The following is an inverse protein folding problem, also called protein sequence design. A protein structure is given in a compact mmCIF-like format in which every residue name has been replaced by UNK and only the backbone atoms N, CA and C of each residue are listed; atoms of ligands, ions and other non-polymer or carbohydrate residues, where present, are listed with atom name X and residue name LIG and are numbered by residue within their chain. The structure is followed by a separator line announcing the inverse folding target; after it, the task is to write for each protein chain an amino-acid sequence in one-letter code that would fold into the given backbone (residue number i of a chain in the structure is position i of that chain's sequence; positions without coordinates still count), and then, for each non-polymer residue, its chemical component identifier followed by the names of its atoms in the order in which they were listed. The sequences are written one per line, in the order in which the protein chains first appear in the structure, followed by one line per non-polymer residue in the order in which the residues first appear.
data_IF_134751868538
#
_entry.id   IF_134751868538
#
_cell.length_a   1.000
_cell.length_b   1.000
_cell.length_c   1.000
_cell.angle_alpha   90.00
_cell.angle_beta   90.00
_cell.angle_gamma   90.00
#
_symmetry.space_group_name_H-M   'P 1'
#
loop_
_entity.id
_entity.type
_entity.pdbx_description
1 polymer ?
#
# COMPACT_ATOMS: atom_id res chain seq x y z
N UNK A 1 13.33 -12.14 -13.91
CA UNK A 1 13.39 -11.14 -15.09
C UNK A 1 14.60 -10.74 -15.28
N UNK A 2 15.79 -10.68 -14.31
CA UNK A 2 17.24 -10.09 -14.79
C UNK A 2 17.84 -11.52 -15.30
N UNK A 3 17.45 -12.56 -14.96
CA UNK A 3 17.74 -14.00 -15.73
C UNK A 3 17.42 -14.35 -16.66
N UNK A 4 16.50 -13.68 -17.26
CA UNK A 4 15.89 -14.01 -18.79
C UNK A 4 15.85 -12.95 -19.41
N UNK A 5 16.79 -11.95 -19.11
CA UNK A 5 17.48 -10.97 -20.04
C UNK A 5 16.32 -9.75 -20.69
N UNK A 6 15.44 -9.47 -19.96
CA UNK A 6 14.34 -9.42 -20.69
C UNK A 6 14.41 -7.65 -20.16
N UNK A 7 14.73 -7.02 -19.65
CA UNK A 7 14.93 -5.75 -19.28
C UNK A 7 14.76 -4.84 -20.54
N UNK A 8 13.80 -3.61 -20.56
CA UNK A 8 13.77 -3.16 -21.27
C UNK A 8 12.74 -3.13 -22.12
N UNK A 9 11.69 -4.31 -22.48
CA UNK A 9 10.45 -4.34 -23.04
C UNK A 9 9.12 -3.62 -22.42
N UNK A 10 8.64 -3.05 -22.83
CA UNK A 10 7.31 -1.76 -22.79
C UNK A 10 6.44 -2.46 -21.74
N UNK A 11 6.42 -4.30 -21.67
CA UNK A 11 5.52 -5.26 -20.99
C UNK A 11 5.76 -5.44 -19.47
N UNK A 12 7.70 -5.48 -19.25
CA UNK A 12 8.01 -5.15 -17.87
C UNK A 12 7.79 -4.09 -17.22
N UNK A 13 7.58 -2.66 -17.33
CA UNK A 13 7.31 -1.94 -16.67
C UNK A 13 6.13 -1.94 -16.59
N UNK A 14 4.55 -2.73 -17.23
CA UNK A 14 3.57 -3.00 -17.20
C UNK A 14 3.39 -4.03 -15.84
N UNK A 15 4.44 -4.85 -15.70
CA UNK A 15 4.20 -6.34 -14.98
C UNK A 15 4.76 -5.55 -13.81
N UNK A 16 5.91 -4.45 -13.29
CA UNK A 16 6.04 -4.27 -12.05
C UNK A 16 4.97 -3.50 -11.75
N UNK A 17 4.67 -2.33 -12.53
CA UNK A 17 3.42 -1.46 -12.00
C UNK A 17 2.25 -2.42 -11.33
N UNK A 18 1.83 -3.49 -12.01
CA UNK A 18 0.70 -4.01 -11.35
C UNK A 18 1.39 -5.27 -10.16
N UNK A 19 2.24 -5.67 -10.28
CA UNK A 19 3.04 -6.26 -8.48
C UNK A 19 2.85 -5.41 -8.00
N UNK A 20 3.36 -3.83 -8.34
CA UNK A 20 3.39 -2.70 -6.93
C UNK A 20 1.93 -2.81 -6.61
N UNK A 21 0.84 -2.43 -7.15
CA UNK A 21 -0.23 -2.25 -6.64
C UNK A 21 -1.05 -3.61 -6.32
N UNK A 22 -0.61 -4.88 -6.41
CA UNK A 22 -1.22 -6.05 -6.27
C UNK A 22 -0.75 -5.91 -4.52
N UNK A 23 0.57 -5.79 -4.42
CA UNK A 23 1.05 -5.87 -3.08
C UNK A 23 0.53 -5.04 -2.08
N UNK A 24 0.10 -3.32 -2.42
CA UNK A 24 -0.36 -2.38 -2.10
C UNK A 24 -2.03 -2.57 -1.52
N UNK A 25 -2.38 -3.31 -2.69
CA UNK A 25 -3.63 -4.06 -2.21
C UNK A 25 -4.08 -5.24 -1.24
N UNK A 26 -2.48 -5.39 -1.55
CA UNK A 26 -2.75 -6.86 -0.38
C UNK A 26 -2.58 -6.55 1.36
N UNK A 27 -1.60 -5.10 1.17
CA UNK A 27 -0.94 -4.71 2.64
C UNK A 27 -2.56 -3.90 3.10
N UNK A 28 -3.62 -3.34 2.26
CA UNK A 28 -4.50 -2.91 2.37
C UNK A 28 -5.83 -3.93 2.98
N UNK A 29 -5.39 -5.19 2.54
CA UNK A 29 -6.33 -6.03 3.17
C UNK A 29 -5.81 -6.83 4.31
N UNK A 30 -4.95 -6.58 4.47
CA UNK A 30 -4.04 -7.04 5.49
C UNK A 30 -4.51 -6.18 6.89
N UNK A 31 -4.62 -4.72 6.25
CA UNK A 31 -5.47 -3.81 7.89
C UNK A 31 -7.13 -4.11 8.04
N UNK A 32 -7.42 -4.22 6.60
CA UNK A 32 -9.05 -4.81 7.05
C UNK A 32 -9.25 -5.94 7.85
N UNK A 33 -8.29 -6.79 7.35
CA UNK A 33 -8.60 -8.14 7.99
C UNK A 33 -8.52 -7.88 9.85
N UNK A 34 -7.21 -7.19 9.96
CA UNK A 34 -6.73 -7.28 11.18
C UNK A 34 -8.06 -6.32 12.03
N UNK A 35 -8.75 -5.45 11.03
CA UNK A 35 -9.47 -4.11 11.81
C UNK A 35 -10.11 -5.00 12.32
N UNK A 36 -11.07 -5.76 11.16
CA UNK A 36 -12.57 -6.76 11.14
C UNK A 36 -12.06 -7.77 12.42
N UNK A 37 -11.52 -8.46 12.60
CA UNK A 37 -11.23 -9.70 12.93
C UNK A 37 -10.61 -9.06 15.21
N UNK A 38 -10.59 -7.69 15.54
CA UNK A 38 -10.14 -7.27 16.35
C UNK A 38 -11.85 -6.71 17.08
N UNK A 39 -12.77 -6.82 16.11
CA UNK A 39 -13.40 -5.91 16.24
C UNK A 39 -14.89 -6.47 17.14
N UNK A 40 -14.60 -7.79 16.67
CA UNK A 40 -16.12 -8.94 17.02
C UNK A 40 -17.13 -8.93 17.02
N UNK A 41 -17.65 -7.67 16.40
CA UNK A 41 -18.97 -7.38 16.22
C UNK A 41 -19.36 -6.50 15.30
N UNK A 42 -20.90 -7.18 14.71
CA UNK A 42 -21.46 -6.95 13.48
C UNK A 42 -22.22 -5.32 13.71
N UNK A 43 -22.09 -5.03 14.51
CA UNK A 43 -22.62 -3.30 14.57
C UNK A 43 -21.87 -2.56 13.48
N UNK A 44 -22.43 -2.31 12.28
CA UNK A 44 -21.80 -1.87 11.11
C UNK A 44 -20.91 -0.21 11.49
N UNK A 45 -21.60 0.36 12.51
CA UNK A 45 -21.22 1.47 12.74
C UNK A 45 -20.06 1.74 13.94
N UNK A 46 -20.07 0.64 14.87
CA UNK A 46 -19.03 -0.11 15.84
C UNK A 46 -17.58 -0.20 14.73
N UNK A 47 -18.12 -1.17 13.63
CA UNK A 47 -16.82 -1.39 12.93
C UNK A 47 -16.18 -0.42 11.94
N UNK A 48 -16.88 0.40 11.66
CA UNK A 48 -16.31 1.67 10.82
C UNK A 48 -15.62 2.58 11.67
N UNK A 49 -16.31 2.85 13.03
CA UNK A 49 -15.69 3.57 13.92
C UNK A 49 -13.98 3.08 14.54
N UNK A 50 -14.09 1.55 14.77
CA UNK A 50 -12.97 0.99 15.21
C UNK A 50 -11.98 0.92 13.87
N UNK A 51 -12.21 0.77 12.70
CA UNK A 51 -11.70 0.62 11.57
C UNK A 51 -11.01 1.91 11.01
N UNK A 52 -11.77 2.94 11.41
CA UNK A 52 -11.26 4.48 11.11
C UNK A 52 -10.78 4.75 12.07
N UNK A 53 -10.81 4.22 13.95
CA UNK A 53 -10.00 4.68 14.81
C UNK A 53 -7.99 4.25 14.17
N UNK A 54 -8.35 2.89 13.64
CA UNK A 54 -7.10 1.70 13.67
C UNK A 54 -6.37 2.44 12.40
N UNK A 55 -7.22 2.79 11.36
CA UNK A 55 -6.67 3.11 10.37
C UNK A 55 -6.09 4.49 10.66
N UNK A 56 -6.42 5.53 11.69
CA UNK A 56 -6.31 6.39 11.69
C UNK A 56 -4.74 6.17 12.63
N UNK A 57 -4.92 5.60 13.28
CA UNK A 57 -3.38 5.33 14.02
C UNK A 57 -2.42 4.66 13.25
N UNK A 58 -2.56 3.90 12.12
CA UNK A 58 -1.78 3.76 11.05
C UNK A 58 -1.23 4.78 10.35
N UNK A 59 -2.03 5.66 9.97
CA UNK A 59 -1.35 6.76 9.31
C UNK A 59 -0.66 7.70 10.33
N UNK A 60 -1.18 8.23 11.42
CA UNK A 60 -0.42 8.72 12.08
C UNK A 60 0.76 8.37 12.52
N UNK A 61 1.36 6.84 12.59
CA UNK A 61 2.29 6.19 13.21
C UNK A 61 3.30 6.43 11.99
N UNK A 62 2.86 6.15 10.26
CA UNK A 62 3.57 6.20 9.37
C UNK A 62 3.88 7.78 9.34
N UNK A 63 2.86 8.77 9.36
CA UNK A 63 3.83 9.92 9.09
C UNK A 63 4.50 10.39 10.29
N UNK A 64 4.70 10.13 12.13
CA UNK A 64 5.94 9.91 12.73
C UNK A 64 6.77 9.50 12.29
N UNK A 65 7.05 7.78 11.51
CA UNK A 65 7.79 7.38 11.29
C UNK A 65 8.36 8.32 10.02
N UNK A 66 8.03 8.81 9.20
CA UNK A 66 8.76 9.96 7.66
C UNK A 66 8.96 10.68 8.70
N UNK A 67 8.87 11.92 9.32
CA UNK A 67 9.10 12.90 9.82
C UNK A 67 10.75 12.14 11.36
N UNK A 68 10.44 11.48 11.89
CA UNK A 68 11.06 11.21 13.07
C UNK A 68 12.37 10.51 12.74
N UNK A 69 12.25 9.16 12.02
CA UNK A 69 13.19 8.60 11.72
C UNK A 69 14.69 9.45 10.90
N UNK A 70 14.55 10.13 9.29
CA UNK A 70 15.15 10.67 9.06
C UNK A 70 16.04 11.61 10.08
N UNK A 71 15.03 12.80 10.19
CA UNK A 71 15.59 13.20 11.98
C UNK A 71 17.06 12.43 12.73
N UNK A 72 16.31 11.16 13.38
CA UNK A 72 17.15 10.25 13.88
C UNK A 72 18.54 9.74 13.09
N UNK A 73 17.99 9.50 11.87
CA UNK A 73 19.56 8.24 10.99
C UNK A 73 20.09 9.12 10.15
N UNK A 74 19.74 10.99 10.74
CA UNK A 74 20.74 11.66 9.97
C UNK A 74 21.52 12.29 10.95
N UNK A 75 21.24 12.48 12.19
CA UNK A 75 21.78 12.60 13.90
C UNK A 75 23.26 11.78 14.13
N UNK A 76 22.71 10.44 13.57
CA UNK A 76 23.63 9.30 13.99
C UNK A 76 24.23 8.68 12.86
N UNK A 77 24.47 9.05 12.30
CA UNK A 77 24.58 8.91 10.52
C UNK A 77 26.41 9.29 10.44
N UNK A 78 26.96 9.82 11.19
CA UNK A 78 28.09 9.93 11.70
C UNK A 78 29.10 8.53 11.95
N UNK A 79 28.26 8.01 12.48
CA UNK A 79 28.60 7.43 13.64
C UNK A 79 28.11 5.87 13.05
N UNK A 80 27.45 5.78 11.87
CA UNK A 80 27.01 4.76 11.13
C UNK A 80 27.89 3.80 10.11
N UNK A 81 28.50 2.88 10.66
CA UNK A 81 29.21 1.60 9.57
C UNK A 81 28.05 1.17 8.31
N UNK A 82 28.49 0.66 7.17
CA UNK A 82 27.61 -0.60 6.71
C UNK A 82 26.91 -1.39 7.62
N UNK A 83 27.89 -2.02 8.88
CA UNK A 83 27.55 -2.91 9.56
C UNK A 83 26.35 -2.91 10.53
N UNK A 84 27.03 -1.42 11.17
CA UNK A 84 25.57 -0.51 12.50
C UNK A 84 24.42 -0.18 11.43
N UNK A 85 24.58 -0.05 10.31
CA UNK A 85 23.18 0.52 9.32
C UNK A 85 22.52 -0.61 9.15
N UNK A 86 23.37 -1.51 9.08
CA UNK A 86 22.18 -3.11 8.74
C UNK A 86 21.76 -3.31 10.14
N UNK A 87 22.34 -3.29 11.01
CA UNK A 87 21.85 -3.73 12.95
C UNK A 87 20.79 -3.01 13.31
N UNK A 88 21.03 -1.26 12.56
CA UNK A 88 20.00 -0.07 13.08
C UNK A 88 18.50 -0.30 12.20
N UNK A 89 18.63 -0.64 11.03
CA UNK A 89 17.66 -1.15 9.93
C UNK A 89 16.99 -2.30 10.54
N UNK A 90 17.50 -3.34 10.80
CA UNK A 90 16.51 -4.42 10.86
C UNK A 90 15.80 -4.08 12.43
N UNK A 91 16.58 -3.84 13.34
CA UNK A 91 15.97 -3.08 14.46
C UNK A 91 15.05 -1.97 14.58
N UNK A 92 15.08 -1.11 13.72
CA UNK A 92 14.13 -0.40 13.59
C UNK A 92 12.94 -0.97 12.79
N UNK A 93 12.90 -2.19 11.84
CA UNK A 93 12.03 -2.81 11.24
C UNK A 93 11.28 -3.95 12.25
N UNK A 94 12.20 -4.11 13.36
CA UNK A 94 11.56 -5.38 14.25
C UNK A 94 10.88 -4.83 15.61
N UNK A 95 11.38 -3.47 15.63
CA UNK A 95 10.66 -2.41 16.35
C UNK A 95 8.99 -2.07 16.15
N UNK A 96 9.37 -2.15 15.18
CA UNK A 96 7.85 -1.20 14.03
C UNK A 96 7.17 -2.53 14.04
N UNK A 97 7.54 -3.81 13.98
CA UNK A 97 6.57 -4.65 14.25
C UNK A 97 5.90 -5.08 15.41
N UNK A 98 6.88 -5.27 16.35
CA UNK A 98 6.06 -4.95 18.02
C UNK A 98 5.42 -3.96 18.04
N UNK A 99 5.44 -2.95 17.60
CA UNK A 99 4.48 -1.80 17.83
C UNK A 99 3.56 -1.84 17.01
N UNK A 100 3.25 -2.67 15.87
CA UNK A 100 2.19 -2.59 15.10
C UNK A 100 1.47 -3.76 15.66
N UNK A 101 2.15 -4.84 16.24
CA UNK A 101 1.40 -6.17 16.83
C UNK A 101 0.74 -5.27 18.24
N UNK A 102 1.62 -4.23 19.08
CA UNK A 102 0.69 -4.17 20.20
C UNK A 102 -0.21 -3.15 19.79
N UNK A 103 -0.67 -2.73 18.72
CA UNK A 103 -1.69 -1.57 18.34
C UNK A 103 -2.62 -3.04 17.83
N UNK A 104 -2.62 -3.63 17.47
CA UNK A 104 -3.40 -4.73 17.04
C UNK A 104 -3.22 -4.98 15.58
N UNK A 105 -2.28 -4.31 15.00
CA UNK A 105 -2.13 -4.51 13.19
C UNK A 105 -1.06 -5.68 13.39
N UNK A 106 -1.30 -6.79 11.50
CA UNK A 106 -0.60 -7.30 11.56
C UNK A 106 1.12 -7.15 11.50
N UNK A 107 2.33 -8.12 11.81
CA UNK A 107 3.47 -7.85 12.13
C UNK A 107 3.83 -7.17 10.67
N UNK A 108 3.37 -8.00 9.41
CA UNK A 108 3.83 -7.74 8.15
C UNK A 108 3.77 -6.23 7.75
N UNK A 109 2.12 -6.11 8.23
CA UNK A 109 1.88 -4.22 7.94
C UNK A 109 2.98 -3.52 8.68
N UNK A 110 3.52 -3.55 9.75
CA UNK A 110 5.23 -3.12 10.51
C UNK A 110 6.37 -3.22 9.63
N UNK A 111 6.61 -3.94 9.25
CA UNK A 111 7.99 -4.32 8.49
C UNK A 111 7.59 -3.58 7.26
N UNK A 112 6.67 -3.54 6.15
CA UNK A 112 6.41 -3.03 5.31
C UNK A 112 6.42 -1.33 5.52
N UNK A 113 5.59 -1.23 6.88
CA UNK A 113 5.52 0.28 6.95
C UNK A 113 7.10 1.11 7.49
N UNK A 114 7.79 0.34 8.03
CA UNK A 114 9.13 0.80 8.64
C UNK A 114 10.03 0.80 6.94
N UNK A 115 9.58 -0.35 6.52
CA UNK A 115 10.53 -0.69 5.04
C UNK A 115 10.50 0.53 4.06
N UNK A 116 9.44 1.09 3.85
CA UNK A 116 8.94 2.17 2.85
C UNK A 116 9.38 3.56 3.63
N UNK A 117 9.22 3.72 4.97
CA UNK A 117 9.83 5.04 5.59
C UNK A 117 11.94 5.12 5.26
N UNK A 118 12.53 3.81 5.27
CA UNK A 118 13.47 3.30 5.61
C UNK A 118 13.98 3.97 3.89
N UNK A 119 13.38 3.68 3.12
CA UNK A 119 13.62 3.53 1.55
C UNK A 119 13.30 5.20 1.31
N UNK A 120 12.72 5.85 1.75
CA UNK A 120 12.50 7.62 1.50
C UNK A 120 13.67 7.98 2.25
N UNK A 121 14.12 7.50 3.21
CA UNK A 121 15.78 7.96 4.11
C UNK A 121 16.62 8.39 2.82
N UNK A 122 17.56 9.60 3.20
CA UNK A 122 18.83 9.92 2.36
C UNK A 122 19.42 8.65 2.44
N UNK A 123 19.67 7.63 3.13
CA UNK A 123 20.67 6.68 3.09
C UNK A 123 19.75 5.25 2.88
N UNK A 124 18.72 5.53 1.94
CA UNK A 124 17.98 4.69 1.26
C UNK A 124 18.44 3.48 0.18
N UNK A 125 18.94 4.28 -0.76
CA UNK A 125 19.90 3.03 -1.54
C UNK A 125 21.46 2.48 -0.64
N UNK A 126 21.19 2.87 -0.02
CA UNK A 126 22.40 2.64 0.87
C UNK A 126 22.13 1.23 1.56
N UNK A 127 21.06 1.37 2.62
CA UNK A 127 19.90 0.74 3.29
C UNK A 127 19.37 -0.80 2.58
N UNK A 128 18.93 -0.17 1.40
CA UNK A 128 18.72 -1.50 0.18
C UNK A 128 19.93 -2.25 -0.31
N UNK A 129 21.09 -1.93 -0.24
CA UNK A 129 22.33 -2.22 -0.92
C UNK A 129 22.57 -3.59 -0.43
N UNK A 130 22.58 -3.14 1.53
CA UNK A 130 22.97 -3.79 2.39
C UNK A 130 22.04 -4.96 2.75
N UNK A 131 20.94 -4.69 2.57
CA UNK A 131 19.64 -5.48 2.73
C UNK A 131 19.82 -6.73 1.55
N UNK A 132 20.52 -6.55 0.23
CA UNK A 132 19.79 -7.53 -0.55
C UNK A 132 20.42 -8.87 -0.05
N UNK A 133 21.64 -9.04 0.51
CA UNK A 133 22.17 -10.71 0.77
C UNK A 133 21.17 -10.94 1.51
N UNK A 134 20.80 -10.20 2.92
CA UNK A 134 19.38 -10.49 3.93
C UNK A 134 18.55 -11.29 3.50
N UNK A 135 17.56 -10.29 2.47
CA UNK A 135 16.46 -10.70 1.99
C UNK A 135 16.51 -11.71 0.86
N UNK A 136 17.83 -12.16 0.22
CA UNK A 136 18.02 -13.68 -0.51
C UNK A 136 17.94 -14.77 0.46
N UNK A 137 18.80 -14.47 1.36
CA UNK A 137 18.71 -15.37 2.59
C UNK A 137 17.61 -15.98 3.46
N UNK A 138 16.19 -14.98 3.72
CA UNK A 138 15.45 -14.96 4.21
C UNK A 138 14.57 -15.27 2.95
N UNK A 139 14.80 -15.27 1.54
CA UNK A 139 13.78 -15.78 0.83
C UNK A 139 14.12 -17.31 0.62
N UNK A 140 15.30 -17.36 0.59
CA UNK A 140 15.58 -19.06 0.47
C UNK A 140 14.70 -19.60 2.04
N UNK A 141 14.98 -19.41 2.88
CA UNK A 141 14.61 -19.78 4.19
C UNK A 141 12.82 -20.13 4.33
N UNK A 142 12.74 -18.63 3.62
CA UNK A 142 11.12 -18.92 3.29
C UNK A 142 10.44 -19.66 2.57
N UNK A 143 11.44 -19.79 1.53
CA UNK A 143 10.75 -20.71 0.29
C UNK A 143 10.81 -22.29 0.89
N UNK A 144 11.73 -22.51 1.70
CA UNK A 144 12.00 -24.07 1.92
C UNK A 144 11.21 -24.17 3.32
N UNK A 145 10.50 -23.21 3.89
CA UNK A 145 9.94 -23.47 5.08
C UNK A 145 8.36 -23.71 4.62
N UNK A 146 8.09 -22.52 3.51
CA UNK A 146 6.63 -22.95 3.02
C UNK A 146 6.98 -24.46 2.16
N UNK A 147 7.80 -25.00 1.00
CA UNK A 147 7.95 -26.39 0.85
C UNK A 147 7.82 -27.43 1.75
N UNK A 148 8.18 -27.24 3.06
CA UNK A 148 8.07 -28.54 4.41
C UNK A 148 6.88 -28.26 4.74
N UNK A 149 6.01 -27.37 4.58
CA UNK A 149 4.43 -27.29 4.89
C UNK A 149 3.50 -27.66 3.61
N UNK A 150 4.43 -28.23 2.64
CA UNK A 150 3.44 -29.03 1.92
C UNK A 150 3.01 -30.80 2.42
N UNK A 151 1.81 -30.84 2.65
CA UNK A 151 1.02 -31.82 3.09
C UNK A 151 1.13 -32.87 2.11
N UNK A 152 1.74 -34.07 1.98
CA UNK A 152 1.41 -34.70 0.99
C UNK A 152 0.41 -35.67 0.69
N UNK A 153 -0.06 -35.80 2.64
CA UNK A 153 -1.94 -36.35 2.41
C UNK A 153 -3.16 -35.18 2.02
N UNK A 154 -2.37 -34.14 2.36
CA UNK A 154 -3.79 -33.28 2.06
C UNK A 154 -3.55 -33.02 0.71
N UNK A 155 -2.79 -33.14 0.06
CA UNK A 155 -2.67 -32.85 -1.81
C UNK A 155 -3.18 -33.85 -2.43
N UNK A 156 -3.03 -35.48 -1.53
CA UNK A 156 -3.96 -36.27 -2.36
C UNK A 156 -5.14 -36.01 -2.28
N UNK A 157 -5.79 -36.05 -0.63
CA UNK A 157 -7.04 -35.68 -0.41
C UNK A 157 -7.79 -34.40 -1.56
N UNK A 158 -7.02 -33.44 -1.13
CA UNK A 158 -7.51 -32.25 -1.50
C UNK A 158 -7.24 -31.99 -3.41
N UNK A 159 -6.30 -33.01 -4.02
CA UNK A 159 -6.03 -32.94 -5.43
C UNK A 159 -6.62 -32.41 -6.49
N UNK A 160 -7.87 -32.33 -6.43
CA UNK A 160 -9.36 -31.82 -7.85
C UNK A 160 -9.19 -30.78 -7.12
N UNK A 161 -9.56 -30.18 -5.79
CA UNK A 161 -9.66 -28.71 -5.59
C UNK A 161 -8.37 -27.79 -5.66
N UNK A 162 -6.96 -28.57 -5.46
CA UNK A 162 -5.78 -27.50 -5.71
C UNK A 162 -6.09 -27.55 -7.08
N UNK A 163 -5.67 -28.61 -8.26
CA UNK A 163 -5.56 -27.77 -9.59
C UNK A 163 -6.78 -27.18 -10.03
N UNK A 164 -7.68 -27.39 -9.54
CA UNK A 164 -9.08 -26.31 -10.11
C UNK A 164 -8.94 -25.04 -9.82
N UNK A 165 -8.31 -24.85 -8.80
CA UNK A 165 -7.99 -23.65 -8.08
C UNK A 165 -6.13 -23.26 -8.74
N UNK A 166 -5.25 -23.65 -9.17
CA UNK A 166 -4.52 -23.56 -9.39
C UNK A 166 -4.82 -23.14 -11.11
N UNK A 167 -5.57 -23.88 -11.65
CA UNK A 167 -6.07 -23.30 -12.90
C UNK A 167 -7.08 -21.83 -12.82
N UNK A 168 -7.93 -21.58 -12.05
CA UNK A 168 -8.68 -20.89 -11.32
C UNK A 168 -7.99 -19.62 -11.76
N UNK A 169 -6.88 -19.96 -10.73
CA UNK A 169 -6.15 -18.14 -10.41
C UNK A 169 -4.88 -18.25 -11.65
N UNK A 170 -4.77 -19.26 -12.36
CA UNK A 170 -3.52 -18.80 -13.27
C UNK A 170 -4.72 -18.36 -14.85
N UNK A 171 -5.63 -18.68 -15.01
CA UNK A 171 -6.30 -18.11 -15.96
C UNK A 171 -6.83 -17.05 -15.84
N UNK A 172 -7.86 -16.84 -14.13
CA UNK A 172 -8.00 -15.73 -13.83
C UNK A 172 -7.25 -14.09 -14.10
N UNK A 173 -5.90 -14.69 -13.75
CA UNK A 173 -4.96 -13.90 -13.71
C UNK A 173 -4.32 -13.55 -15.07
N UNK A 174 -4.50 -14.07 -15.82
CA UNK A 174 -4.02 -14.08 -17.60
C UNK A 174 -5.38 -13.13 -18.08
N UNK A 175 -6.63 -13.39 -17.62
CA UNK A 175 -7.24 -13.33 -18.60
C UNK A 175 -7.75 -11.18 -17.94
N UNK A 176 -7.43 -11.18 -16.61
CA UNK A 176 -7.75 -9.93 -15.81
C UNK A 176 -6.41 -9.22 -16.57
N UNK A 177 -5.56 -9.39 -16.30
CA UNK A 177 -4.42 -8.47 -16.48
C UNK A 177 -4.24 -8.40 -17.91
N UNK A 178 -4.36 -9.35 -18.91
CA UNK A 178 -4.46 -9.55 -20.18
C UNK A 178 -5.80 -7.62 -20.56
N UNK A 179 -6.74 -8.39 -19.89
CA UNK A 179 -7.68 -7.28 -20.12
C UNK A 179 -7.48 -5.67 -19.87
N UNK A 180 -6.83 -6.03 -18.54
CA UNK A 180 -6.63 -4.54 -18.12
C UNK A 180 -5.76 -4.01 -18.65
N UNK A 181 -4.57 -4.71 -19.10
CA UNK A 181 -3.73 -3.83 -20.08
C UNK A 181 -4.31 -3.44 -21.38
N UNK A 182 -4.95 -4.47 -22.12
CA UNK A 182 -5.68 -3.69 -23.25
C UNK A 182 -7.05 -2.00 -23.41
N UNK A 183 -7.61 -2.64 -21.89
CA UNK A 183 -8.16 -1.30 -21.31
C UNK A 183 -7.27 0.20 -21.24
N UNK A 184 -5.95 -0.38 -20.65
CA UNK A 184 -5.55 0.85 -20.16
C UNK A 184 -5.11 0.84 -21.76
N UNK A 185 -4.67 0.89 -22.71
CA UNK A 185 -4.17 1.06 -24.43
C UNK A 185 -3.09 0.51 -24.88
N UNK A 186 -2.37 -0.49 -24.40
CA UNK A 186 -1.83 -1.35 -24.05
C UNK A 186 -1.93 -2.31 -25.56
N UNK A 187 -0.79 -2.82 -26.42
CA UNK A 187 -0.64 -3.44 -27.41
C UNK A 187 -0.82 -4.85 -26.79
N UNK A 188 -1.75 -5.85 -27.77
CA UNK A 188 -2.23 -6.70 -27.39
C UNK A 188 -1.16 -7.81 -26.83
N UNK A 189 0.04 -7.52 -28.13
CA UNK A 189 1.62 -8.56 -27.50
C UNK A 189 2.13 -8.20 -25.51
N UNK A 190 2.11 -7.12 -25.27
CA UNK A 190 2.40 -6.54 -24.18
C UNK A 190 1.24 -7.01 -23.09
N UNK A 191 0.07 -7.39 -23.70
CA UNK A 191 -1.46 -7.07 -22.65
C UNK A 191 -1.28 -8.86 -22.61
N UNK A 192 -1.24 -9.37 -23.33
CA UNK A 192 -0.52 -10.95 -23.15
C UNK A 192 0.70 -11.44 -22.01
N UNK A 193 1.67 -10.94 -22.63
CA UNK A 193 3.01 -10.95 -22.40
C UNK A 193 2.99 -10.94 -20.76
N UNK A 194 2.31 -9.58 -20.29
CA UNK A 194 2.11 -9.18 -19.08
C UNK A 194 1.27 -9.89 -18.04
N UNK A 195 0.45 -10.29 -18.58
CA UNK A 195 -0.84 -11.70 -17.94
C UNK A 195 -0.17 -12.87 -17.87
N UNK A 196 0.67 -13.33 -18.77
CA UNK A 196 1.09 -14.61 -18.46
C UNK A 196 2.44 -14.46 -17.60
N UNK A 197 3.44 -13.57 -17.39
CA UNK A 197 3.90 -12.86 -16.47
C UNK A 197 3.77 -12.69 -15.19
N UNK A 198 2.75 -12.50 -14.75
CA UNK A 198 2.07 -12.06 -13.43
C UNK A 198 0.81 -13.53 -12.89
N UNK A 199 0.91 -14.41 -13.71
CA UNK A 199 -0.20 -15.76 -13.06
C UNK A 199 0.61 -16.41 -12.06
N UNK A 200 1.50 -16.34 -11.26
CA UNK A 200 2.13 -16.88 -10.00
C UNK A 200 0.91 -15.63 -8.51
N UNK A 201 0.95 -16.36 -7.33
CA UNK A 201 0.51 -16.30 -5.98
C UNK A 201 1.78 -15.52 -5.41
N UNK A 202 2.25 -13.89 -5.19
CA UNK A 202 3.26 -13.57 -4.16
C UNK A 202 3.23 -13.90 -2.98
N UNK A 203 4.28 -14.01 -2.50
CA UNK A 203 4.67 -13.93 -0.67
C UNK A 203 3.57 -13.31 -0.02
N UNK A 204 3.18 -12.39 -0.44
CA UNK A 204 2.26 -11.39 0.39
C UNK A 204 0.30 -12.25 0.35
N UNK A 205 0.38 -12.91 -0.40
CA UNK A 205 -0.89 -13.92 -0.02
C UNK A 205 -0.58 -15.43 0.98
N UNK A 206 0.77 -15.59 1.24
CA UNK A 206 1.35 -16.32 2.56
C UNK A 206 1.15 -15.45 3.55
N UNK A 207 1.58 -14.06 3.98
CA UNK A 207 1.09 -13.26 4.90
C UNK A 207 -0.34 -13.19 5.16
N UNK A 208 -1.41 -12.88 3.88
CA UNK A 208 -2.48 -12.86 4.24
C UNK A 208 -3.35 -14.20 4.91
N UNK A 209 -3.24 -15.44 4.11
CA UNK A 209 -3.52 -16.64 4.90
C UNK A 209 -2.82 -17.05 6.36
N UNK A 210 -1.79 -16.78 6.64
CA UNK A 210 -1.16 -17.08 8.06
C UNK A 210 -2.05 -15.90 8.98
N UNK A 211 -1.72 -14.62 8.58
CA UNK A 211 -2.83 -13.67 9.85
C UNK A 211 -4.14 -14.32 9.75
N UNK A 212 -5.13 -15.09 8.61
CA UNK A 212 -6.83 -15.50 8.47
C UNK A 212 -6.17 -16.71 9.33
N UNK A 213 -5.56 -17.26 9.64
CA UNK A 213 -5.15 -18.66 10.53
C UNK A 213 -4.95 -18.05 12.00
N UNK A 214 -4.12 -17.06 12.12
CA UNK A 214 -4.34 -16.20 13.32
C UNK A 214 -4.75 -15.62 13.71
N UNK A 215 -5.91 -15.03 13.42
CA UNK A 215 -7.19 -14.68 13.87
C UNK A 215 -8.70 -15.18 13.69
N UNK A 216 -8.02 -16.71 13.35
CA UNK A 216 -9.10 -17.98 13.47
C UNK A 216 -10.21 -18.05 12.50
N UNK A 217 -9.97 -17.27 11.63
CA UNK A 217 -11.36 -16.86 10.77
C UNK A 217 -11.04 -17.46 9.15
N UNK A 218 -10.51 -18.31 9.21
CA UNK A 218 -9.71 -19.53 8.33
C UNK A 218 -9.38 -20.80 8.63
N UNK A 219 -10.34 -21.82 8.10
CA UNK A 219 -10.37 -23.43 8.44
C UNK A 219 -8.44 -23.57 8.13
N UNK A 220 -8.09 -24.50 9.24
CA UNK A 220 -6.77 -24.60 9.10
C UNK A 220 -6.83 -25.67 7.85
N UNK A 221 -7.29 -26.36 7.08
CA UNK A 221 -7.20 -27.14 5.59
C UNK A 221 -7.05 -26.17 4.64
N UNK A 222 -7.26 -24.39 4.76
CA UNK A 222 -6.63 -23.53 3.38
C UNK A 222 -5.37 -23.44 3.72
N UNK A 223 -5.04 -23.07 4.60
CA UNK A 223 -3.42 -22.60 4.25
C UNK A 223 -2.61 -23.82 3.63
N UNK A 224 -2.48 -25.33 3.90
CA UNK A 224 -1.76 -26.12 3.13
C UNK A 224 -2.44 -26.11 1.56
N UNK A 225 -3.84 -25.98 1.31
CA UNK A 225 -3.99 -26.23 0.16
C UNK A 225 -3.96 -24.39 -0.67
N UNK A 226 -3.86 -23.49 -0.08
CA UNK A 226 -3.16 -22.19 -0.48
C UNK A 226 -1.55 -22.25 -1.00
N UNK A 227 -1.06 -22.67 -0.09
CA UNK A 227 0.29 -22.66 -0.15
C UNK A 227 0.81 -24.11 -1.63
N UNK A 228 0.24 -25.14 -1.61
CA UNK A 228 0.16 -25.58 -3.13
C UNK A 228 -0.38 -25.42 -4.03
N UNK A 229 -1.78 -24.73 -4.12
CA UNK A 229 -1.91 -23.93 -5.28
C UNK A 229 -0.85 -22.85 -5.48
N UNK A 230 -0.28 -22.49 -4.56
CA UNK A 230 0.97 -21.09 -5.23
C UNK A 230 1.71 -21.90 -5.28
N UNK A 231 2.99 -23.02 -4.92
CA UNK A 231 3.76 -24.24 -5.18
C UNK A 231 3.17 -24.50 -7.39
N UNK A 232 2.65 -24.39 -7.41
CA UNK A 232 1.93 -25.21 -8.89
C UNK A 232 1.95 -24.01 -9.89
N UNK A 233 1.81 -22.71 -9.17
CA UNK A 233 1.85 -21.45 -9.97
C UNK A 233 2.54 -20.98 -10.10
N UNK A 234 3.63 -20.99 -9.04
CA UNK A 234 5.58 -20.36 -9.08
C UNK A 234 6.32 -21.06 -10.10
N UNK A 235 5.85 -22.14 -10.05
CA UNK A 235 7.04 -23.30 -10.96
C UNK A 235 6.10 -23.54 -12.07
N UNK A 236 4.72 -23.28 -12.43
CA UNK A 236 4.32 -22.80 -14.03
C UNK A 236 4.52 -21.41 -14.62
N UNK A 237 5.03 -20.76 -13.37
CA UNK A 237 4.83 -18.83 -14.17
C UNK A 237 6.74 -19.11 -15.29
N UNK A 238 7.45 -19.64 -15.30
CA UNK A 238 8.55 -19.53 -16.19
C UNK A 238 8.29 -20.06 -17.34
N UNK A 239 7.37 -21.14 -17.36
CA UNK A 239 6.99 -21.74 -18.82
C UNK A 239 5.77 -20.65 -19.38
N UNK A 240 5.13 -20.14 -18.30
CA UNK A 240 3.82 -19.37 -18.84
C UNK A 240 4.93 -17.77 -19.75
N UNK A 241 6.06 -17.48 -18.76
CA UNK A 241 6.71 -16.29 -19.28
C UNK A 241 7.45 -16.46 -20.95
N UNK A 242 8.21 -18.47 -20.94
CA UNK A 242 8.45 -18.56 -22.15
C UNK A 242 7.73 -18.72 -23.20
N UNK A 243 6.48 -19.16 -23.02
CA UNK A 243 5.68 -19.56 -24.15
C UNK A 243 4.40 -18.04 -24.15
N UNK A 244 4.75 -17.41 -23.46
CA UNK A 244 4.05 -15.94 -24.03
C UNK A 244 4.04 -15.68 -25.48
N UNK A 245 4.84 -15.57 -25.96
CA UNK A 245 5.48 -15.12 -27.18
C UNK A 245 4.42 -16.35 -28.44
N UNK A 246 4.82 -17.60 -28.07
CA UNK A 246 3.73 -17.98 -28.85
C UNK A 246 2.52 -18.04 -28.96
N UNK A 247 1.77 -17.71 -27.65
CA UNK A 247 0.13 -17.98 -27.22
C UNK A 247 -0.27 -16.49 -27.68
N UNK A 248 0.43 -15.45 -27.86
CA UNK A 248 0.13 -14.33 -28.34
C UNK A 248 -0.10 -14.61 -30.12
N UNK A 249 1.03 -15.35 -30.52
CA UNK A 249 0.92 -15.35 -32.09
C UNK A 249 -0.57 -16.43 -32.28
N UNK A 250 -0.58 -17.60 -31.44
CA UNK A 250 -2.02 -17.79 -31.39
C UNK A 250 -3.02 -17.44 -31.46
N UNK A 251 -3.22 -16.45 -30.50
CA UNK A 251 -3.98 -15.47 -30.33
C UNK A 251 -4.44 -14.32 -31.36
N UNK A 252 -3.23 -14.09 -31.89
CA UNK A 252 -3.17 -13.09 -33.32
C UNK A 252 -3.35 -13.30 -34.44
N UNK A 253 -3.52 -14.99 -34.83
CA UNK A 253 -4.05 -15.47 -36.09
C UNK A 253 -5.03 -16.10 -35.79
N UNK A 254 -5.85 -16.37 -34.48
CA UNK A 254 -7.69 -16.93 -34.36
C UNK A 254 -8.26 -15.37 -34.33
N UNK A 255 -7.57 -13.73 -33.96
CA UNK A 255 -8.18 -13.03 -33.70
C UNK A 255 -9.21 -12.26 -35.20
N UNK A 256 -10.41 -11.71 -35.93
CA UNK A 256 -10.66 -11.20 -36.49
C UNK A 256 -9.77 -10.46 -36.85
N UNK A 257 -9.71 -9.59 -38.40
CA UNK A 257 -9.44 -8.38 -38.86
C UNK A 257 -9.78 -7.54 -38.08
N UNK A 258 -11.31 -7.29 -37.88
CA UNK A 258 -12.09 -6.35 -37.61
C UNK A 258 -12.12 -5.67 -35.80
N UNK A 259 -11.22 -6.61 -34.95
CA UNK A 259 -10.74 -6.66 -33.63
C UNK A 259 -9.39 -6.00 -33.48
N UNK A 260 -8.56 -6.50 -34.67
CA UNK A 260 -7.26 -5.99 -34.50
C UNK A 260 -7.34 -4.35 -35.01
N UNK A 261 -8.07 -4.01 -36.23
CA UNK A 261 -8.06 -2.57 -37.07
C UNK A 261 -8.75 -1.55 -35.35
N UNK A 262 -9.47 -2.69 -34.16
CA UNK A 262 -10.14 -1.98 -33.36
C UNK A 262 -9.09 -1.41 -32.20
N UNK A 263 -8.66 -2.31 -31.74
CA UNK A 263 -7.13 -2.44 -30.82
C UNK A 263 -6.11 -1.61 -31.43
N UNK A 264 -5.65 -1.01 -32.77
CA UNK A 264 -4.88 -0.55 -33.05
C UNK A 264 -5.56 0.82 -32.79
N UNK A 265 -6.63 1.17 -33.30
CA UNK A 265 -7.04 2.14 -33.15
C UNK A 265 -7.13 3.04 -31.35
N UNK A 266 -7.71 1.67 -30.61
CA UNK A 266 -7.49 2.34 -29.45
C UNK A 266 -6.38 2.35 -29.18
N UNK A 267 -5.59 1.95 -29.07
CA UNK A 267 -4.05 2.18 -28.85
C UNK A 267 -3.10 3.32 -28.91
N UNK A 268 -3.84 4.14 -30.55
CA UNK A 268 -3.51 5.47 -30.76
C UNK A 268 -3.80 6.18 -30.08
N UNK A 269 -4.99 6.00 -29.87
CA UNK A 269 -6.42 7.21 -29.25
C UNK A 269 -6.32 7.62 -27.91
N UNK A 270 -5.56 6.16 -26.96
CA UNK A 270 -5.02 5.98 -25.85
C UNK A 270 -3.67 6.71 -25.77
N UNK A 271 -2.45 6.77 -26.37
CA UNK A 271 -1.54 7.32 -26.54
C UNK A 271 -1.54 8.94 -26.71
N UNK A 272 -2.51 9.52 -27.64
CA UNK A 272 -2.61 10.45 -27.88
C UNK A 272 -4.01 11.14 -26.57
N UNK A 273 -3.79 10.88 -25.73
CA UNK A 273 -5.07 10.56 -24.68
C UNK A 273 -3.78 10.76 -23.19
N UNK A 274 -2.97 10.78 -23.03
CA UNK A 274 -2.06 11.36 -22.31
C UNK A 274 -1.34 12.53 -22.48
N UNK A 275 -2.28 13.40 -22.77
CA UNK A 275 -1.89 14.72 -21.96
C UNK A 275 -2.47 14.73 -20.47
N UNK A 276 -1.59 15.58 -20.32
CA UNK A 276 -1.79 15.92 -18.39
C UNK A 276 -2.71 15.58 -17.95
N UNK A 277 -2.76 14.62 -17.13
CA UNK A 277 -4.01 14.35 -16.31
C UNK A 277 -3.76 15.77 -15.53
N UNK A 278 -5.08 16.77 -15.53
CA UNK A 278 -4.97 17.67 -14.47
C UNK A 278 -5.55 17.31 -13.11
N UNK A 279 -6.34 16.33 -12.91
CA UNK A 279 -5.80 15.91 -11.58
C UNK A 279 -4.56 15.28 -10.81
N UNK A 280 -3.87 14.94 -11.79
CA UNK A 280 -2.71 14.64 -11.04
C UNK A 280 -1.98 15.32 -11.13
N UNK A 281 -1.76 16.47 -11.55
CA UNK A 281 -1.33 17.49 -11.45
C UNK A 281 -1.47 18.53 -10.25
N UNK A 282 -2.91 18.65 -10.31
CA UNK A 282 -4.01 19.17 -8.83
C UNK A 282 -2.87 18.14 -7.35
N UNK A 283 -3.05 16.25 -7.86
CA UNK A 283 -3.26 15.86 -6.53
C UNK A 283 -1.53 15.51 -5.96
N UNK A 284 -0.19 15.68 -6.88
CA UNK A 284 0.79 16.21 -6.90
C UNK A 284 0.73 17.73 -6.51
N UNK A 285 0.47 18.86 -6.64
CA UNK A 285 0.98 20.29 -6.08
C UNK A 285 0.09 20.22 -4.70
N UNK A 286 -1.17 19.69 -4.12
CA UNK A 286 -1.89 20.31 -3.29
C UNK A 286 -2.59 19.27 -2.36
N UNK A 287 -2.48 17.89 -2.80
CA UNK A 287 -3.14 16.94 -2.24
C UNK A 287 -2.54 16.48 -1.27
N UNK A 288 -0.93 15.89 -1.62
CA UNK A 288 -0.40 15.49 -0.60
C UNK A 288 -0.10 15.98 0.62
N UNK A 289 0.17 17.59 0.85
CA UNK A 289 0.24 17.96 1.76
C UNK A 289 -0.71 18.58 2.47
N UNK A 290 -2.02 18.68 2.11
CA UNK A 290 -3.20 18.58 2.28
C UNK A 290 -3.95 17.45 3.33
N UNK A 291 -3.60 16.24 2.63
CA UNK A 291 -3.55 14.83 3.16
C UNK A 291 -2.89 14.98 4.36
N UNK A 292 -1.70 15.29 4.76
CA UNK A 292 -0.32 14.94 5.24
C UNK A 292 -0.84 15.90 6.47
N UNK A 293 -1.40 17.18 6.58
CA UNK A 293 -1.63 18.39 7.22
C UNK A 293 -3.41 17.57 8.15
N UNK A 294 -3.84 17.61 7.45
CA UNK A 294 -5.27 17.12 7.93
C UNK A 294 -5.06 15.78 8.57
N UNK A 295 -4.28 14.72 8.02
CA UNK A 295 -4.20 13.34 9.04
C UNK A 295 -3.10 13.81 10.64
N UNK A 296 -2.42 15.15 10.76
CA UNK A 296 -1.42 15.04 11.62
C UNK A 296 -2.61 16.10 12.85
N UNK A 297 -3.34 16.93 11.90
CA UNK A 297 -4.36 17.36 13.08
C UNK A 297 -5.26 16.20 13.33
N UNK A 298 -5.68 15.57 13.16
CA UNK A 298 -6.35 14.62 13.17
C UNK A 298 -5.75 13.69 14.77
N UNK A 299 -4.27 13.75 14.00
CA UNK A 299 -3.25 12.80 15.14
C UNK A 299 -3.19 13.62 16.69
N UNK A 300 -3.42 14.97 16.98
CA UNK A 300 -3.27 15.62 17.73
C UNK A 300 -4.85 15.46 18.63
N UNK A 301 -5.45 15.55 17.77
CA UNK A 301 -6.90 15.72 18.64
C UNK A 301 -7.33 14.30 19.35
N UNK A 302 -7.13 13.50 18.16
CA UNK A 302 -7.19 11.83 19.05
C UNK A 302 -6.39 11.32 20.18
N UNK A 303 -5.16 11.81 20.05
CA UNK A 303 -4.16 11.86 20.87
C UNK A 303 -4.38 12.15 22.42
N UNK A 304 -4.31 13.25 22.08
CA UNK A 304 -5.16 14.64 23.04
C UNK A 304 -6.50 13.98 23.64
N UNK A 305 -7.32 13.71 23.20
CA UNK A 305 -8.80 13.17 23.97
C UNK A 305 -8.85 11.97 24.19
N UNK A 306 -7.78 10.67 23.64
CA UNK A 306 -7.89 9.30 24.00
C UNK A 306 -6.79 9.15 25.21
N UNK A 307 -5.98 9.88 24.89
CA UNK A 307 -4.28 9.30 25.77
C UNK A 307 -4.30 10.14 26.76
N UNK A 308 -4.43 11.54 26.49
CA UNK A 308 -3.62 12.65 27.87
C UNK A 308 -4.80 12.98 28.22
N UNK A 309 -6.02 13.43 27.83
CA UNK A 309 -7.41 13.24 28.75
C UNK A 309 -7.95 12.54 29.82
N UNK A 310 -7.82 11.37 29.79
CA UNK A 310 -8.28 10.35 31.11
C UNK A 310 -6.74 10.25 31.97
N UNK A 311 -5.63 10.25 31.39
CA UNK A 311 -4.20 10.75 32.60
C UNK A 311 -4.39 11.72 33.28
N UNK A 312 -5.18 13.43 32.46
CA UNK A 312 -5.27 14.48 33.19
C UNK A 312 -6.36 14.33 34.28
N UNK A 313 -7.42 13.74 34.23
CA UNK A 313 -8.67 13.54 34.90
C UNK A 313 -8.25 12.81 36.20
N UNK A 314 -7.47 11.66 36.09
CA UNK A 314 -6.83 10.83 37.21
C UNK A 314 -5.74 11.38 37.83
N UNK A 315 -5.04 12.36 37.26
CA UNK A 315 -4.35 13.71 37.94
C UNK A 315 -5.05 14.62 38.92
N UNK A 316 -6.00 14.79 38.13
CA UNK A 316 -6.85 15.92 38.29
C UNK A 316 -8.25 15.62 38.65
N UNK A 317 -8.80 14.69 39.57
CA UNK A 317 -10.13 14.90 39.51
C UNK A 317 -11.17 15.59 39.53
N UNK A 318 -10.87 16.86 39.85
CA UNK A 318 -11.89 17.98 40.59
C UNK A 318 -11.78 19.65 39.74
N UNK A 319 -11.09 19.41 38.20
CA UNK A 319 -10.99 20.67 37.93
C UNK A 319 -12.37 20.65 36.57
N UNK A 320 -13.00 21.72 36.79
CA UNK A 320 -14.43 21.61 35.87
C UNK A 320 -14.11 22.26 34.51
N UNK A 321 -13.13 22.19 34.18
CA UNK A 321 -12.62 22.57 32.75
C UNK A 321 -11.51 22.28 32.34
N UNK A 322 -11.07 21.21 32.21
CA UNK A 322 -9.86 20.10 31.69
C UNK A 322 -10.17 19.68 30.48
N UNK A 323 -11.51 19.51 29.76
CA UNK A 323 -11.67 19.06 28.95
C UNK A 323 -11.15 20.49 27.63
N UNK A 324 -12.13 21.80 28.30
CA UNK A 324 -11.85 22.77 27.81
C UNK A 324 -10.45 23.23 27.71
N UNK A 325 -9.65 22.95 28.39
CA UNK A 325 -7.89 23.69 28.48
C UNK A 325 -7.54 22.72 27.47
N UNK A 326 -8.16 20.99 27.55
CA UNK A 326 -7.37 19.99 26.55
C UNK A 326 -7.98 20.44 24.99
N UNK A 327 -8.75 20.99 24.78
CA UNK A 327 -9.53 21.36 23.67
C UNK A 327 -8.87 22.33 23.34
N UNK A 328 -8.19 23.49 23.63
CA UNK A 328 -7.54 24.76 23.19
C UNK A 328 -6.27 24.53 23.22
N UNK A 329 -5.63 23.73 23.69
CA UNK A 329 -4.41 23.01 23.98
C UNK A 329 -4.00 21.80 22.15
N UNK A 330 -4.88 21.03 22.11
CA UNK A 330 -5.31 20.64 20.62
C UNK A 330 -5.02 21.66 19.73
N UNK A 331 -6.25 22.83 19.68
CA UNK A 331 -6.13 23.52 18.75
C UNK A 331 -5.03 24.64 18.58
N UNK A 332 -4.23 25.12 19.65
CA UNK A 332 -3.06 25.44 19.24
C UNK A 332 -1.95 24.68 18.94
N UNK A 333 -1.95 23.16 19.25
CA UNK A 333 -0.54 22.18 18.64
C UNK A 333 -1.39 22.38 16.93
N UNK A 334 -2.78 22.49 17.20
CA UNK A 334 -2.78 21.79 15.83
C UNK A 334 -2.92 22.94 14.42
N UNK A 335 -3.01 24.25 15.03
CA UNK A 335 -2.58 25.23 14.60
C UNK A 335 -1.97 26.15 13.34
N UNK A 336 -0.77 25.19 13.22
CA UNK A 336 0.24 25.64 12.37
C UNK A 336 -0.01 24.54 10.98
N UNK A 337 -0.63 23.62 11.36
CA UNK A 337 -1.35 22.20 10.74
C UNK A 337 -2.41 22.99 9.51
N UNK A 338 -3.40 23.27 10.58
CA UNK A 338 -4.64 23.89 10.23
C UNK A 338 -4.25 25.48 9.44
N UNK A 339 -3.25 26.35 9.53
CA UNK A 339 -3.13 27.06 9.03
C UNK A 339 -2.33 26.45 7.82
N UNK A 340 -1.15 25.52 7.54
CA UNK A 340 -0.97 25.00 6.33
C UNK A 340 -2.09 24.55 5.32
N UNK A 341 -2.94 23.97 5.75
CA UNK A 341 -4.29 23.49 5.01
C UNK A 341 -4.91 24.84 4.12
N UNK A 342 -5.01 25.39 5.07
CA UNK A 342 -5.98 26.78 4.54
C UNK A 342 -4.83 28.22 3.79
N UNK A 343 -3.94 27.85 3.65
CA UNK A 343 -2.68 29.13 3.55
C UNK A 343 -1.47 28.59 2.21
N UNK A 344 -1.27 27.32 2.02
CA UNK A 344 -0.51 26.43 1.83
C UNK A 344 -0.63 26.88 0.59
N UNK A 345 0.56 27.47 -0.34
CA UNK A 345 0.71 28.12 -1.78
C UNK A 345 1.22 26.94 -2.70
N UNK A 346 1.28 26.76 -3.96
CA UNK A 346 1.70 25.76 -5.24
C UNK A 346 3.07 26.59 -5.08
N UNK A 347 3.95 25.55 -5.50
CA UNK A 347 5.60 26.11 -5.53
C UNK A 347 5.47 26.33 -7.03
N UNK A 348 6.39 27.18 -7.44
CA UNK A 348 6.39 28.39 -8.76
C UNK A 348 7.25 26.82 -10.02
N UNK A 349 7.10 26.02 -10.26
CA UNK A 349 7.11 25.01 -11.48
C UNK A 349 7.38 25.89 -12.35
N UNK A 350 8.30 25.31 -13.40
CA UNK A 350 8.36 26.24 -15.30
C UNK A 350 7.14 25.16 -15.67
N UNK A 351 5.94 25.60 -15.80
CA UNK A 351 4.49 24.37 -16.35
C UNK A 351 4.70 25.88 -17.44
N UNK A 352 4.07 24.94 -18.50
CA UNK A 352 3.49 25.36 -19.71
C UNK A 352 2.62 26.59 -19.51
N UNK A 353 2.30 28.00 -20.57
CA UNK A 353 1.21 28.84 -19.99
C UNK A 353 -0.40 28.46 -20.47
N UNK A 354 -0.11 27.67 -20.94
CA UNK A 354 -1.28 26.22 -21.19
C UNK A 354 -1.94 25.64 -19.94
N UNK A 355 -1.13 24.83 -19.34
CA UNK A 355 -1.28 24.36 -18.14
C UNK A 355 -1.75 25.35 -16.79
N UNK A 356 -0.62 26.64 -16.88
CA UNK A 356 -1.07 27.59 -15.90
C UNK A 356 -2.63 28.44 -15.57
N UNK A 357 -2.90 28.21 -16.92
CA UNK A 357 -4.29 29.11 -17.22
C UNK A 357 -5.18 27.91 -16.82
N UNK A 358 -5.24 26.61 -17.06
CA UNK A 358 -6.26 25.69 -16.69
C UNK A 358 -6.04 25.86 -15.35
N UNK A 359 -4.92 25.71 -14.57
CA UNK A 359 -5.02 25.18 -13.01
C UNK A 359 -5.42 26.63 -12.24
N UNK A 360 -5.27 28.35 -12.82
CA UNK A 360 -5.53 29.70 -12.43
C UNK A 360 -7.17 29.26 -12.21
N UNK A 361 -8.02 28.54 -13.06
CA UNK A 361 -9.28 28.39 -13.28
C UNK A 361 -9.84 27.51 -12.48
N UNK A 362 -9.25 26.77 -11.69
CA UNK A 362 -9.60 25.24 -10.60
C UNK A 362 -8.98 26.21 -9.73
N UNK A 363 -8.31 27.05 -9.67
CA UNK A 363 -8.03 27.88 -8.27
C UNK A 363 -9.24 27.61 -6.87
N UNK A 364 -10.48 28.15 -7.50
CA UNK A 364 -10.95 28.73 -6.95
C UNK A 364 -11.91 27.44 -6.14
N UNK A 365 -11.74 26.27 -7.15
CA UNK A 365 -12.36 25.27 -6.52
C UNK A 365 -11.41 24.58 -5.90
N UNK A 366 -10.38 24.30 -6.00
CA UNK A 366 -8.75 24.12 -4.90
C UNK A 366 -9.01 24.72 -3.42
N UNK A 367 -9.90 25.47 -3.47
CA UNK A 367 -9.69 26.72 -2.18
C UNK A 367 -10.81 26.37 -1.55
N UNK A 368 -12.31 26.33 -2.15
CA UNK A 368 -13.29 26.46 -1.61
C UNK A 368 -13.32 24.43 -1.22
N UNK A 369 -12.40 23.63 -1.54
CA UNK A 369 -11.77 22.06 -1.12
C UNK A 369 -11.17 22.26 0.15
N UNK A 370 -10.38 23.31 -0.02
CA UNK A 370 -8.90 23.83 1.50
C UNK A 370 -10.55 23.93 2.60
N UNK A 371 -11.23 25.09 2.42
CA UNK A 371 -11.60 25.16 2.98
C UNK A 371 -12.91 24.77 3.69
N UNK A 372 -13.45 24.02 2.91
CA UNK A 372 -14.31 22.35 3.47
C UNK A 372 -13.69 21.55 4.55
N UNK A 373 -12.13 21.12 3.79
CA UNK A 373 -11.55 19.95 4.82
C UNK A 373 -10.89 20.46 5.89
N UNK A 374 -10.49 22.05 6.23
CA UNK A 374 -10.30 22.26 6.80
C UNK A 374 -11.55 22.80 8.12
N UNK A 375 -12.44 23.36 7.54
CA UNK A 375 -13.81 23.35 8.56
C UNK A 375 -14.27 22.23 9.48
N UNK A 376 -14.29 21.08 8.47
CA UNK A 376 -14.24 19.46 8.96
C UNK A 376 -13.50 19.34 10.18
N UNK A 377 -12.43 19.35 9.87
CA UNK A 377 -11.45 19.73 10.47
C UNK A 377 -11.42 20.03 11.80
N UNK A 378 -11.67 20.97 12.04
CA UNK A 378 -11.91 22.11 12.74
C UNK A 378 -13.06 21.85 13.95
N UNK A 379 -14.27 20.98 13.21
CA UNK A 379 -15.49 20.74 14.20
C UNK A 379 -15.09 19.54 14.06
N UNK A 380 -14.78 18.59 13.83
CA UNK A 380 -14.26 16.92 14.37
C UNK A 380 -13.15 17.43 15.94
N UNK A 381 -12.29 18.54 15.87
CA UNK A 381 -11.32 18.55 16.65
C UNK A 381 -12.32 19.06 18.16
N UNK A 382 -13.48 20.23 17.66
CA UNK A 382 -14.27 20.28 18.80
C UNK A 382 -14.90 19.66 19.46
N UNK A 383 -15.76 18.49 18.68
CA UNK A 383 -16.30 17.47 18.94
C UNK A 383 -16.04 16.29 19.37
N UNK A 384 -14.47 16.23 19.94
CA UNK A 384 -13.75 15.61 20.27
C UNK A 384 -13.76 15.64 22.02
N UNK A 385 -13.81 16.73 22.47
CA UNK A 385 -14.00 17.72 23.89
C UNK A 385 -14.97 18.18 23.94
N UNK A 386 -15.75 18.45 23.41
CA UNK A 386 -17.61 18.74 23.68
C UNK A 386 -18.77 17.64 23.47
N UNK A 387 -18.64 17.19 25.17
CA UNK A 387 -19.58 16.20 24.75
C UNK A 387 -20.53 16.67 25.63
#
# INVERSE_FOLDING_TARGET
FEELNLKGKNFVSLVFGVLIVEDLIAILLLVLLSSVAVTQSLSGGELAFSSLRLGFFLVLWFLLGIYVLPVLLNRIRSMLSNETMLIVSIGLCLMMVIVANSVGFSPALGAFVMGSILAETRDGHRIETLLLPVKDLFSAVFFVSVGMLIDLQVLRDYFWIILFMSALTIVGKIISITLGAIVSGQNLRSSVQSGMSVAQIGEFSFIIATLGMSLKVTSHFLYPIAVAVSAITTFTTPYLIKYSDPAYRLLDAKLPATVKQLLARYEIAMANSSDENVLGLIWREYGMKMVLNAVIVLAIALGMSRLALPKLDLTFPNYPHIDVICCAITVILAGPFLWAIFVGRAHPSPYSTATLNRLNRLQFGISLLKLLIGTVLVAFVVSQFVS
#
